data_IF_931485809936
#
_entry.id   IF_931485809936
#
_cell.length_a   1.000
_cell.length_b   1.000
_cell.length_c   1.000
_cell.angle_alpha   90.00
_cell.angle_beta   90.00
_cell.angle_gamma   90.00
#
_symmetry.space_group_name_H-M   'P 1'
#
loop_
_entity.id
_entity.type
_entity.pdbx_description
1 polymer ?
#
# COMPACT_ATOMS: atom_id res chain seq x y z
N UNK A 1 7.65 -21.68 -2.73
CA UNK A 1 7.40 -23.00 -3.90
C UNK A 1 7.54 -22.31 -5.25
N UNK A 2 6.64 -21.33 -5.36
CA UNK A 2 6.25 -20.91 -7.14
C UNK A 2 7.54 -20.02 -7.92
N UNK A 3 8.45 -19.45 -6.61
CA UNK A 3 10.10 -19.17 -7.40
C UNK A 3 11.13 -20.28 -7.60
N UNK A 4 11.21 -21.12 -6.56
CA UNK A 4 11.59 -22.31 -6.64
C UNK A 4 11.38 -23.24 -7.98
N UNK A 5 10.30 -23.48 -8.29
CA UNK A 5 9.35 -24.50 -9.37
C UNK A 5 10.06 -23.21 -10.64
N UNK A 6 10.48 -21.99 -10.80
CA UNK A 6 10.62 -21.44 -12.51
C UNK A 6 12.37 -21.59 -12.22
N UNK A 7 12.92 -21.24 -11.37
CA UNK A 7 14.47 -21.81 -10.55
C UNK A 7 14.87 -23.14 -11.96
N UNK A 8 14.21 -24.20 -11.31
CA UNK A 8 14.14 -25.86 -11.58
C UNK A 8 13.90 -25.71 -12.93
N UNK A 9 12.88 -25.10 -13.59
CA UNK A 9 12.89 -25.59 -15.03
C UNK A 9 13.85 -24.64 -15.83
N UNK A 10 14.03 -23.64 -15.31
CA UNK A 10 14.79 -22.83 -16.49
C UNK A 10 16.47 -23.71 -15.95
N UNK A 11 17.20 -23.77 -15.07
CA UNK A 11 17.99 -24.93 -15.36
C UNK A 11 18.24 -25.99 -16.04
N UNK A 12 16.73 -26.64 -16.66
CA UNK A 12 16.44 -27.64 -17.08
C UNK A 12 16.06 -29.22 -16.27
N UNK A 13 15.81 -28.79 -14.69
CA UNK A 13 15.60 -29.69 -14.28
C UNK A 13 14.04 -30.11 -14.16
N UNK A 14 13.21 -31.38 -13.30
CA UNK A 14 12.14 -31.79 -13.56
C UNK A 14 11.66 -30.47 -12.42
N UNK A 15 10.44 -30.09 -12.33
CA UNK A 15 9.59 -29.23 -10.96
C UNK A 15 8.92 -30.16 -9.96
N UNK A 16 8.64 -30.26 -9.20
CA UNK A 16 7.78 -31.31 -7.99
C UNK A 16 6.38 -30.46 -8.64
N UNK A 17 5.68 -30.79 -9.54
CA UNK A 17 4.23 -30.75 -9.86
C UNK A 17 3.60 -31.88 -10.83
N UNK A 18 2.62 -31.88 -10.53
CA UNK A 18 1.83 -33.28 -11.54
C UNK A 18 1.96 -32.70 -13.53
N UNK A 19 2.04 -31.84 -13.38
CA UNK A 19 2.32 -30.23 -14.56
C UNK A 19 2.77 -28.90 -14.15
N UNK A 20 3.70 -28.75 -15.15
CA UNK A 20 3.65 -27.09 -15.17
C UNK A 20 3.67 -26.35 -16.57
N UNK A 21 3.35 -25.64 -16.60
CA UNK A 21 3.23 -24.22 -18.07
C UNK A 21 3.95 -23.18 -17.25
N UNK A 22 5.34 -22.88 -17.34
CA UNK A 22 6.11 -21.97 -17.18
C UNK A 22 7.29 -21.20 -18.07
N UNK A 23 6.67 -19.65 -17.94
CA UNK A 23 7.35 -18.94 -18.81
C UNK A 23 8.76 -18.85 -18.69
N UNK A 24 9.74 -18.24 -19.50
CA UNK A 24 11.13 -17.72 -19.06
C UNK A 24 10.93 -16.76 -18.46
N UNK A 25 11.21 -16.49 -17.26
CA UNK A 25 11.75 -15.44 -16.09
C UNK A 25 13.47 -14.87 -16.54
N UNK A 26 13.07 -13.57 -17.18
CA UNK A 26 14.55 -12.82 -16.76
C UNK A 26 14.83 -12.59 -15.32
N UNK A 27 13.88 -12.52 -14.14
CA UNK A 27 14.74 -12.00 -13.39
C UNK A 27 13.44 -12.69 -12.03
N UNK A 28 13.85 -12.96 -10.94
CA UNK A 28 13.39 -13.48 -9.77
C UNK A 28 13.07 -12.58 -8.91
N UNK A 29 12.88 -11.86 -7.87
CA UNK A 29 12.94 -10.71 -7.24
C UNK A 29 12.27 -11.64 -5.66
N UNK A 30 13.04 -11.65 -4.25
CA UNK A 30 12.32 -12.23 -3.50
C UNK A 30 12.27 -10.95 -1.85
N UNK A 31 11.61 -10.49 -1.76
CA UNK A 31 11.17 -9.68 0.38
C UNK A 31 10.72 -11.18 0.38
N UNK A 32 11.10 -11.95 1.39
CA UNK A 32 10.95 -12.81 2.18
C UNK A 32 11.62 -12.74 3.38
N UNK A 33 10.73 -12.17 4.71
CA UNK A 33 11.53 -12.04 5.97
C UNK A 33 12.12 -13.38 6.38
N UNK A 34 13.53 -13.03 6.32
CA UNK A 34 14.65 -14.14 6.96
C UNK A 34 15.62 -13.49 7.80
N UNK A 35 15.30 -13.37 8.84
CA UNK A 35 16.45 -13.16 10.17
C UNK A 35 16.75 -11.89 10.42
N UNK A 36 16.42 -11.00 10.89
CA UNK A 36 17.03 -9.48 11.17
C UNK A 36 18.55 -9.68 11.24
N UNK A 37 18.77 -8.73 9.97
CA UNK A 37 20.27 -8.20 10.07
C UNK A 37 20.22 -7.32 11.20
N UNK A 38 20.18 -7.54 12.15
CA UNK A 38 20.33 -6.59 13.57
C UNK A 38 21.51 -5.86 14.04
N UNK A 39 22.43 -6.69 12.85
CA UNK A 39 23.99 -6.46 12.99
C UNK A 39 24.71 -4.71 12.75
N UNK A 40 23.33 -4.56 11.98
CA UNK A 40 24.36 -3.32 11.03
C UNK A 40 23.31 -1.79 11.75
N UNK A 41 22.53 -1.67 12.66
CA UNK A 41 21.97 -0.97 13.79
C UNK A 41 21.15 0.58 12.34
N UNK A 42 20.80 -0.58 11.53
CA UNK A 42 19.50 0.20 10.37
C UNK A 42 18.44 -0.77 11.47
N UNK A 43 17.27 0.37 11.05
CA UNK A 43 16.02 -0.50 11.34
C UNK A 43 15.72 -1.68 10.40
N UNK A 44 14.86 -2.17 10.85
CA UNK A 44 14.08 -3.32 10.31
C UNK A 44 13.27 -3.15 9.06
N UNK A 45 12.38 -1.67 9.36
CA UNK A 45 11.34 -1.89 8.37
C UNK A 45 12.11 -0.46 6.99
N UNK A 46 13.62 0.14 7.60
CA UNK A 46 14.49 0.50 6.58
C UNK A 46 15.07 -0.49 5.88
N UNK A 47 15.51 -1.39 6.11
CA UNK A 47 15.91 -2.69 5.13
C UNK A 47 15.64 -3.07 4.33
N UNK A 48 13.73 -3.41 4.83
CA UNK A 48 12.92 -3.78 3.99
C UNK A 48 12.43 -2.90 2.99
N UNK A 49 12.12 -1.46 3.34
CA UNK A 49 11.78 -0.20 2.14
C UNK A 49 13.03 -0.34 1.21
N UNK A 50 14.39 -0.48 2.08
CA UNK A 50 15.52 -0.44 0.62
C UNK A 50 15.18 -1.51 -0.27
N UNK A 51 15.30 -2.82 0.33
CA UNK A 51 14.98 -4.09 -0.43
C UNK A 51 13.58 -3.68 -1.69
N UNK A 52 12.41 -3.12 -1.40
CA UNK A 52 11.70 -3.14 -2.17
C UNK A 52 11.70 -2.38 -2.93
N UNK A 53 12.33 -1.06 -2.97
CA UNK A 53 12.85 0.29 -3.58
C UNK A 53 13.99 -0.66 -4.70
N UNK A 54 14.52 -1.01 -3.92
CA UNK A 54 15.46 -2.14 -5.16
C UNK A 54 14.84 -2.72 -6.53
N UNK A 55 14.24 -3.56 -5.42
CA UNK A 55 13.32 -4.64 -6.59
C UNK A 55 12.04 -3.69 -7.65
N UNK A 56 11.76 -2.55 -7.46
CA UNK A 56 10.78 -1.64 -8.04
C UNK A 56 12.05 -0.61 -8.98
N UNK A 57 12.81 -0.68 -8.37
CA UNK A 57 13.76 0.06 -9.52
C UNK A 57 14.43 -0.83 -10.92
N UNK A 58 14.40 -2.28 -10.01
CA UNK A 58 14.89 -2.66 -11.24
C UNK A 58 13.92 -3.91 -12.09
N UNK A 59 12.75 -3.85 -11.77
CA UNK A 59 11.60 -3.94 -12.88
C UNK A 59 11.92 -3.93 -14.04
N UNK A 60 11.50 -4.94 -14.95
CA UNK A 60 11.42 -5.12 -16.17
C UNK A 60 10.65 -6.17 -16.78
N UNK A 61 9.79 -6.31 -17.93
CA UNK A 61 9.19 -7.46 -18.16
C UNK A 61 9.78 -8.56 -18.00
N UNK A 62 8.75 -9.79 -17.67
CA UNK A 62 9.34 -11.46 -17.58
C UNK A 62 9.76 -11.19 -16.00
N UNK A 63 9.53 -10.50 -15.16
CA UNK A 63 9.82 -10.99 -13.68
C UNK A 63 8.93 -11.00 -13.10
N UNK A 64 9.25 -12.48 -12.57
CA UNK A 64 8.78 -12.82 -11.20
C UNK A 64 8.99 -11.99 -9.80
N UNK A 65 7.71 -11.36 -8.65
CA UNK A 65 8.22 -10.71 -7.79
C UNK A 65 7.40 -11.60 -6.69
N UNK A 66 8.47 -12.12 -5.65
CA UNK A 66 7.85 -12.49 -4.37
C UNK A 66 7.54 -11.25 -3.16
N UNK A 67 6.38 -11.05 -2.52
CA UNK A 67 6.58 -9.97 -1.78
C UNK A 67 6.01 -10.98 -0.35
N UNK A 68 6.33 -10.79 0.28
CA UNK A 68 5.47 -11.18 2.01
C UNK A 68 6.18 -10.12 2.99
N UNK A 69 4.78 -10.15 3.53
CA UNK A 69 4.54 -8.73 4.74
C UNK A 69 5.14 -7.91 4.77
N UNK A 70 4.92 -6.92 3.52
CA UNK A 70 5.86 -5.86 4.17
C UNK A 70 4.68 -4.67 4.56
N UNK A 71 5.17 -3.42 5.06
CA UNK A 71 4.46 -2.90 6.13
C UNK A 71 4.87 -2.97 7.28
N UNK A 72 5.14 -4.37 8.04
CA UNK A 72 4.99 -4.87 9.31
C UNK A 72 5.88 -3.80 10.42
N UNK A 73 6.87 -3.34 10.10
CA UNK A 73 7.62 -2.39 10.81
C UNK A 73 7.63 -0.94 11.45
N UNK A 74 6.10 -0.68 11.05
CA UNK A 74 5.65 0.94 10.80
C UNK A 74 4.43 1.35 11.22
N UNK A 75 3.51 2.14 11.12
CA UNK A 75 2.44 2.30 12.02
C UNK A 75 1.38 1.43 10.94
N UNK A 76 0.35 0.94 11.49
CA UNK A 76 -0.40 0.23 10.97
C UNK A 76 -1.18 0.62 8.85
N UNK A 77 -1.38 2.09 9.73
CA UNK A 77 -2.29 2.90 8.04
C UNK A 77 -1.03 3.56 7.19
N UNK A 78 0.28 3.44 7.68
CA UNK A 78 1.70 3.61 6.88
C UNK A 78 1.88 2.63 5.96
N UNK A 79 2.23 1.25 6.92
CA UNK A 79 2.51 0.04 6.04
C UNK A 79 1.53 -0.26 5.19
N UNK A 80 -0.08 -0.16 5.27
CA UNK A 80 -1.27 -0.44 4.70
C UNK A 80 -0.74 0.18 3.49
N UNK A 81 -0.39 1.92 3.39
CA UNK A 81 -0.76 2.78 2.47
C UNK A 81 0.58 2.77 1.22
N UNK A 82 1.97 2.33 2.04
CA UNK A 82 3.33 1.24 1.60
C UNK A 82 2.45 0.24 0.70
N UNK A 83 2.20 -0.83 1.48
CA UNK A 83 1.91 -2.13 0.58
C UNK A 83 0.80 -1.97 -0.51
N UNK A 84 0.24 -0.77 -0.35
CA UNK A 84 -1.03 -0.69 -1.42
C UNK A 84 -0.24 -0.15 -2.55
N UNK A 85 0.40 1.33 -2.76
CA UNK A 85 1.16 2.02 -3.44
C UNK A 85 2.38 0.71 -4.17
N UNK A 86 2.82 -0.40 -3.82
CA UNK A 86 3.67 -1.36 -3.98
C UNK A 86 2.66 -2.17 -4.94
N UNK A 87 1.57 -2.33 -4.42
CA UNK A 87 0.71 -3.73 -5.26
C UNK A 87 0.30 -2.58 -6.52
N UNK A 88 -0.10 -1.83 -6.38
CA UNK A 88 -0.39 -0.88 -7.38
C UNK A 88 0.61 -0.85 -8.69
N UNK A 89 1.92 -0.45 -7.96
CA UNK A 89 3.16 -0.56 -8.93
C UNK A 89 3.36 -1.53 -9.86
N UNK A 90 2.90 -2.79 -9.15
CA UNK A 90 2.88 -4.29 -9.31
C UNK A 90 2.40 -4.49 -10.44
N UNK A 91 1.66 -4.07 -10.36
CA UNK A 91 0.07 -4.85 -11.34
C UNK A 91 0.00 -3.33 -12.48
N UNK A 92 0.91 -2.58 -12.57
CA UNK A 92 0.66 -1.51 -13.30
C UNK A 92 1.80 -2.05 -14.34
N UNK A 93 3.14 -2.96 -13.77
CA UNK A 93 4.07 -3.16 -14.63
C UNK A 93 4.25 -3.98 -15.67
N UNK A 94 3.99 -3.78 -16.84
CA UNK A 94 3.76 -4.99 -18.24
C UNK A 94 4.67 -5.93 -18.21
N UNK A 95 3.90 -7.25 -18.38
CA UNK A 95 4.57 -8.86 -18.38
C UNK A 95 5.51 -9.24 -16.83
N UNK A 96 5.01 -8.52 -15.68
CA UNK A 96 5.43 -8.70 -14.33
C UNK A 96 3.99 -9.90 -13.99
N UNK A 97 4.89 -10.76 -13.22
CA UNK A 97 3.84 -11.76 -12.29
C UNK A 97 4.41 -11.32 -10.43
N UNK A 98 3.28 -11.20 -9.89
CA UNK A 98 3.39 -10.56 -8.58
C UNK A 98 2.95 -11.82 -7.61
N UNK A 99 3.83 -12.75 -6.05
CA UNK A 99 3.10 -12.98 -5.41
C UNK A 99 3.13 -12.18 -3.95
N UNK A 100 1.81 -11.78 -3.56
CA UNK A 100 1.82 -10.62 -2.82
C UNK A 100 1.36 -11.54 -1.34
N UNK A 101 1.78 -11.58 -0.62
CA UNK A 101 1.64 -12.41 0.80
C UNK A 101 1.00 -10.86 1.99
N UNK A 102 0.03 -10.64 2.61
CA UNK A 102 -0.15 -9.87 3.22
C UNK A 102 -1.09 -10.53 4.44
N UNK A 103 -1.08 -9.72 5.62
CA UNK A 103 -1.64 -9.50 6.53
C UNK A 103 -2.47 -8.53 6.77
N UNK A 104 -2.78 -7.62 5.68
CA UNK A 104 -3.48 -6.10 5.14
C UNK A 104 -5.04 -6.79 4.97
N UNK A 105 -6.22 -6.77 5.62
CA UNK A 105 -7.31 -7.47 5.27
C UNK A 105 -7.55 -6.54 3.99
N UNK A 106 -7.37 -4.69 4.25
CA UNK A 106 -8.00 -4.11 3.34
C UNK A 106 -7.75 -4.02 2.09
N UNK A 107 -6.28 -4.81 1.38
CA UNK A 107 -5.96 -5.04 0.09
C UNK A 107 -6.45 -6.01 -0.65
N UNK A 108 -7.00 -7.01 0.36
CA UNK A 108 -8.68 -7.84 -0.45
C UNK A 108 -9.51 -6.55 -1.19
N UNK A 109 -9.45 -5.57 -0.97
CA UNK A 109 -10.58 -4.74 -2.12
C UNK A 109 -9.25 -4.51 -3.56
N UNK A 110 -8.50 -4.22 -3.05
CA UNK A 110 -7.22 -4.30 -4.30
C UNK A 110 -7.98 -4.84 -5.94
N UNK A 111 -8.11 -6.11 -5.52
CA UNK A 111 -8.41 -6.90 -6.51
C UNK A 111 -9.50 -6.54 -7.28
N UNK A 112 -10.50 -5.92 -6.56
CA UNK A 112 -11.58 -4.91 -7.32
C UNK A 112 -11.97 -4.45 -8.04
N UNK A 113 -10.34 -3.21 -7.86
CA UNK A 113 -10.45 -2.06 -8.65
C UNK A 113 -9.27 -2.38 -9.72
N UNK A 114 -8.58 -3.71 -9.62
CA UNK A 114 -7.05 -3.98 -10.71
C UNK A 114 -7.58 -5.36 -11.06
N UNK A 115 -8.35 -4.98 -12.47
CA UNK A 115 -8.59 -6.63 -13.16
C UNK A 115 -7.65 -7.77 -13.54
N UNK A 116 -6.04 -6.91 -13.33
CA UNK A 116 -5.31 -8.41 -13.71
C UNK A 116 -4.81 -8.51 -12.33
N UNK A 117 -5.76 -8.45 -11.21
CA UNK A 117 -5.25 -8.94 -9.88
C UNK A 117 -6.21 -10.00 -9.42
N UNK A 118 -5.90 -11.18 -8.39
CA UNK A 118 -6.99 -11.69 -7.94
C UNK A 118 -6.57 -12.40 -6.42
N UNK A 119 -7.36 -12.26 -5.65
CA UNK A 119 -7.36 -13.16 -4.46
C UNK A 119 -7.14 -14.74 -4.30
N UNK A 120 -5.95 -14.96 -3.50
CA UNK A 120 -6.23 -16.13 -2.93
C UNK A 120 -5.96 -16.48 -1.22
N UNK A 121 -6.11 -17.53 -0.72
CA UNK A 121 -6.24 -17.43 0.61
C UNK A 121 -5.85 -19.07 1.04
N UNK A 122 -5.33 -19.37 1.79
CA UNK A 122 -4.62 -20.51 2.19
C UNK A 122 -6.17 -21.14 3.25
N UNK A 123 -6.20 -22.16 2.67
CA UNK A 123 -7.86 -22.52 3.31
C UNK A 123 -8.27 -23.31 4.68
N UNK A 124 -8.61 -22.62 5.81
CA UNK A 124 -8.92 -23.16 6.80
C UNK A 124 -10.38 -24.06 7.16
N UNK A 125 -10.46 -24.74 8.38
CA UNK A 125 -11.49 -25.49 8.50
C UNK A 125 -11.75 -25.84 9.76
N UNK A 126 -12.82 -25.00 10.28
CA UNK A 126 -13.36 -25.28 12.12
C UNK A 126 -13.89 -26.73 12.17
N UNK A 127 -13.51 -27.53 13.01
CA UNK A 127 -13.67 -28.40 13.42
C UNK A 127 -13.91 -28.93 15.23
N UNK A 128 -14.98 -29.15 15.68
CA UNK A 128 -15.16 -28.91 17.17
C UNK A 128 -14.58 -28.07 18.27
N UNK A 129 -14.55 -26.56 17.26
CA UNK A 129 -14.15 -25.51 18.35
C UNK A 129 -12.65 -24.95 17.70
N UNK A 130 -11.73 -25.67 17.14
CA UNK A 130 -11.03 -26.04 16.67
C UNK A 130 -10.49 -25.88 15.08
N UNK A 131 -9.39 -24.72 15.22
CA UNK A 131 -8.92 -24.46 13.37
C UNK A 131 -8.76 -25.49 13.05
N UNK A 132 -8.31 -25.85 12.06
CA UNK A 132 -7.05 -26.62 11.36
C UNK A 132 -7.01 -25.94 9.70
N UNK A 133 -5.64 -26.30 9.62
CA UNK A 133 -4.94 -25.18 8.52
C UNK A 133 -4.56 -26.95 7.47
N UNK A 134 -5.65 -26.65 6.59
CA UNK A 134 -5.33 -27.35 5.24
C UNK A 134 -4.16 -27.52 4.80
N UNK A 135 -3.44 -26.37 4.56
CA UNK A 135 -2.61 -25.89 3.49
C UNK A 135 -2.89 -26.50 2.51
N UNK A 136 -3.92 -25.60 1.90
CA UNK A 136 -4.13 -25.50 0.53
C UNK A 136 -4.90 -24.47 0.24
N UNK A 137 -4.27 -23.79 -0.95
CA UNK A 137 -4.53 -22.37 -1.43
C UNK A 137 -5.53 -22.31 -2.12
N UNK A 138 -6.42 -21.69 -2.37
CA UNK A 138 -7.86 -21.40 -2.58
C UNK A 138 -7.94 -19.78 -3.18
N UNK A 139 -8.78 -20.18 -4.04
CA UNK A 139 -9.11 -18.86 -5.01
C UNK A 139 -10.28 -17.78 -3.82
N UNK A 140 -10.03 -16.58 -3.73
CA UNK A 140 -10.76 -15.67 -2.94
C UNK A 140 -10.13 -14.98 -1.54
N UNK A 141 -10.59 -14.56 -0.93
CA UNK A 141 -10.05 -13.65 -0.07
C UNK A 141 -10.40 -14.42 1.11
N UNK A 142 -9.38 -14.27 2.53
CA UNK A 142 -9.76 -14.84 3.76
C UNK A 142 -11.15 -14.55 4.30
N UNK A 143 -11.65 -15.51 4.97
CA UNK A 143 -13.09 -14.83 6.07
C UNK A 143 -12.47 -14.17 6.68
N UNK A 144 -11.69 -13.96 7.76
CA UNK A 144 -11.44 -14.28 9.30
C UNK A 144 -9.80 -14.04 9.27
N UNK A 145 -9.49 -13.26 10.13
CA UNK A 145 -8.57 -13.15 11.01
C UNK A 145 -8.34 -14.60 12.28
N UNK A 146 -7.33 -15.32 12.23
CA UNK A 146 -7.42 -16.55 12.88
C UNK A 146 -6.17 -16.40 13.97
N UNK A 147 -5.93 -15.46 14.35
CA UNK A 147 -4.85 -14.38 15.55
C UNK A 147 -4.95 -15.92 16.55
N UNK A 148 -6.01 -15.35 17.34
CA UNK A 148 -6.34 -16.08 18.87
C UNK A 148 -6.40 -17.48 18.51
N UNK A 149 -6.51 -18.59 17.08
CA UNK A 149 -6.48 -19.70 16.77
C UNK A 149 -5.53 -20.10 17.03
N UNK A 150 -4.63 -19.34 15.96
CA UNK A 150 -3.13 -19.90 16.35
C UNK A 150 -2.74 -19.63 17.28
N UNK A 151 -2.90 -18.66 18.31
CA UNK A 151 -2.65 -19.01 19.94
C UNK A 151 -2.81 -19.61 20.37
N UNK A 152 -4.01 -20.46 20.19
CA UNK A 152 -4.33 -21.52 21.06
C UNK A 152 -3.72 -23.00 20.74
N UNK A 153 -3.47 -23.31 19.05
CA UNK A 153 -2.32 -23.89 18.57
C UNK A 153 -1.44 -24.36 18.93
N UNK A 154 -0.79 -23.09 19.52
CA UNK A 154 0.53 -22.61 19.82
C UNK A 154 0.61 -23.30 21.43
N UNK A 155 -0.61 -23.39 22.29
CA UNK A 155 -0.93 -24.34 23.77
C UNK A 155 -0.41 -22.42 24.34
N UNK A 156 -1.02 -21.75 24.21
CA UNK A 156 -1.34 -20.45 25.00
C UNK A 156 -1.78 -21.12 26.07
N UNK A 157 -2.03 -20.45 27.54
CA UNK A 157 -3.02 -20.61 28.71
C UNK A 157 -3.75 -20.21 28.28
N UNK A 158 -5.28 -20.86 28.82
CA UNK A 158 -6.44 -20.66 28.26
C UNK A 158 -7.14 -19.56 28.75
N UNK A 159 -6.75 -19.06 30.12
CA UNK A 159 -7.33 -17.78 30.40
C UNK A 159 -6.94 -16.66 29.61
N UNK A 160 -5.23 -16.77 29.37
CA UNK A 160 -5.11 -15.59 28.17
C UNK A 160 -5.68 -15.86 26.86
N UNK A 161 -6.20 -17.09 26.18
CA UNK A 161 -7.09 -17.03 25.00
C UNK A 161 -8.43 -16.26 25.88
N UNK A 162 -8.91 -16.89 26.54
CA UNK A 162 -10.61 -16.69 27.19
C UNK A 162 -10.35 -14.95 26.70
N UNK A 163 -9.16 -14.18 27.59
CA UNK A 163 -8.88 -12.48 27.89
C UNK A 163 -9.29 -12.23 26.52
N UNK A 164 -8.12 -13.25 25.51
CA UNK A 164 -8.10 -12.11 23.73
C UNK A 164 -9.24 -12.35 23.49
N UNK A 165 -10.19 -12.77 23.76
CA UNK A 165 -11.61 -13.65 22.77
C UNK A 165 -12.08 -12.29 23.30
N UNK A 166 -12.55 -11.88 24.74
CA UNK A 166 -13.32 -10.78 25.16
C UNK A 166 -12.67 -9.41 24.87
N UNK A 167 -11.40 -9.25 24.79
CA UNK A 167 -10.88 -8.11 23.93
C UNK A 167 -10.98 -8.04 22.87
N UNK A 168 -10.68 -8.90 22.08
CA UNK A 168 -11.25 -8.66 20.67
C UNK A 168 -12.77 -7.99 20.54
N UNK A 169 -13.49 -8.93 21.31
CA UNK A 169 -15.02 -8.69 21.47
C UNK A 169 -15.64 -6.62 21.35
N UNK A 170 -14.54 -6.52 22.62
CA UNK A 170 -14.47 -5.04 22.45
C UNK A 170 -14.46 -4.43 21.97
N UNK A 171 -12.85 -4.39 21.36
CA UNK A 171 -12.30 -3.85 20.04
C UNK A 171 -13.39 -3.36 19.07
N UNK A 172 -13.97 -4.52 18.68
CA UNK A 172 -14.59 -5.09 17.36
C UNK A 172 -15.85 -3.83 17.87
N UNK A 173 -16.41 -4.23 18.53
CA UNK A 173 -18.09 -3.22 19.09
C UNK A 173 -17.30 -1.59 19.06
N UNK A 174 -16.05 -1.50 19.82
CA UNK A 174 -15.62 0.25 19.62
C UNK A 174 -15.18 0.48 17.87
N UNK A 175 -14.86 -0.25 17.50
CA UNK A 175 -14.75 -0.20 16.02
C UNK A 175 -16.12 0.04 15.16
N UNK A 176 -16.78 -0.70 15.42
CA UNK A 176 -18.65 -0.79 15.08
C UNK A 176 -19.10 0.72 15.30
N UNK A 177 -18.79 1.11 16.48
CA UNK A 177 -19.20 2.42 16.87
C UNK A 177 -19.03 3.81 16.47
N UNK A 178 -17.34 3.56 16.41
CA UNK A 178 -16.30 4.50 15.45
C UNK A 178 -16.61 4.87 14.22
N UNK A 179 -17.31 4.05 12.87
CA UNK A 179 -17.51 3.41 12.12
C UNK A 179 -18.66 4.05 11.54
N UNK A 180 -19.56 3.87 12.83
CA UNK A 180 -20.98 4.72 12.55
C UNK A 180 -21.15 6.60 12.86
N UNK A 181 -20.42 6.67 13.99
CA UNK A 181 -20.13 8.14 13.93
C UNK A 181 -19.14 8.79 13.05
N UNK A 182 -18.08 8.22 12.23
CA UNK A 182 -17.42 8.74 11.46
C UNK A 182 -17.83 8.61 9.87
N UNK A 183 -18.73 8.05 9.91
CA UNK A 183 -19.74 7.92 8.44
C UNK A 183 -20.11 9.31 7.94
N UNK A 184 -20.61 9.69 9.53
CA UNK A 184 -21.87 11.00 9.52
C UNK A 184 -20.30 11.98 9.29
N UNK A 185 -19.53 12.10 9.88
CA UNK A 185 -18.24 12.80 9.99
C UNK A 185 -17.25 13.25 8.46
N UNK A 186 -17.19 11.86 7.69
CA UNK A 186 -16.07 12.18 6.87
C UNK A 186 -17.11 12.52 5.86
N UNK A 187 -18.14 12.23 5.05
CA UNK A 187 -19.18 12.54 4.39
C UNK A 187 -18.93 14.29 4.59
N UNK A 188 -18.80 14.70 5.72
CA UNK A 188 -18.28 16.45 5.77
C UNK A 188 -17.50 16.82 5.36
N UNK A 189 -16.03 16.51 5.84
CA UNK A 189 -14.37 16.52 5.58
C UNK A 189 -14.13 16.16 4.23
N UNK A 190 -14.86 15.37 3.80
CA UNK A 190 -14.14 14.89 2.10
C UNK A 190 -14.60 16.18 1.53
N UNK A 191 -16.06 16.57 1.73
CA UNK A 191 -16.80 17.63 1.40
C UNK A 191 -16.00 19.47 1.17
N UNK A 192 -15.09 19.51 2.48
CA UNK A 192 -15.20 20.63 2.90
C UNK A 192 -13.71 20.75 2.28
N UNK A 193 -13.06 19.13 1.76
CA UNK A 193 -11.62 19.58 1.83
C UNK A 193 -11.37 19.82 0.00
N UNK A 194 -12.63 19.07 -0.81
CA UNK A 194 -12.77 19.03 -2.43
C UNK A 194 -13.15 20.70 -2.45
N UNK A 195 -13.54 20.88 -1.51
CA UNK A 195 -14.10 22.51 -2.01
C UNK A 195 -12.72 23.53 -1.67
N UNK A 196 -12.00 23.30 -1.02
CA UNK A 196 -10.51 23.96 -0.63
C UNK A 196 -9.68 23.41 -1.59
N UNK A 197 -9.65 22.73 -2.32
CA UNK A 197 -8.88 22.05 -3.41
C UNK A 197 -9.15 22.62 -4.83
N UNK A 198 -10.55 22.84 -5.25
CA UNK A 198 -11.17 23.65 -6.17
C UNK A 198 -11.27 24.81 -6.05
N UNK A 199 -11.41 25.71 -5.10
CA UNK A 199 -10.88 27.19 -5.06
C UNK A 199 -9.69 27.60 -5.03
N UNK A 200 -8.65 26.58 -4.38
CA UNK A 200 -7.45 27.08 -4.72
C UNK A 200 -6.54 26.53 -6.19
N UNK A 201 -7.02 25.69 -6.90
CA UNK A 201 -6.84 25.30 -8.54
C UNK A 201 -7.44 26.34 -8.98
N UNK A 202 -8.54 27.14 -8.74
CA UNK A 202 -8.73 27.90 -9.45
C UNK A 202 -8.40 29.41 -9.14
N UNK A 203 -7.36 29.63 -8.00
CA UNK A 203 -6.42 31.03 -7.36
C UNK A 203 -5.83 31.03 -8.93
N UNK A 204 -4.62 29.43 -8.82
CA UNK A 204 -3.89 29.13 -9.53
C UNK A 204 -4.23 29.55 -11.42
N UNK A 205 -5.90 29.28 -11.30
CA UNK A 205 -5.66 29.64 -12.88
C UNK A 205 -5.83 31.06 -13.16
N UNK A 206 -6.65 32.06 -12.54
CA UNK A 206 -6.40 33.10 -12.57
C UNK A 206 -5.32 34.04 -12.44
N UNK A 207 -4.21 33.70 -11.73
CA UNK A 207 -2.69 33.72 -11.49
C UNK A 207 -2.28 33.74 -12.92
N UNK A 208 -2.57 32.25 -13.67
CA UNK A 208 -1.76 32.11 -14.67
C UNK A 208 -2.72 32.59 -16.00
N UNK A 209 -3.36 33.31 -15.92
CA UNK A 209 -4.42 34.11 -16.98
C UNK A 209 -4.06 35.27 -16.86
N UNK A 210 -3.87 35.85 -15.85
CA UNK A 210 -2.70 37.35 -15.28
C UNK A 210 -1.93 37.33 -16.03
N UNK A 211 -1.39 36.19 -15.53
CA UNK A 211 0.50 36.25 -16.32
C UNK A 211 0.37 36.10 -17.88
N UNK A 212 -0.29 35.34 -18.43
CA UNK A 212 -0.47 35.55 -19.57
C UNK A 212 -1.00 36.36 -20.36
N UNK A 213 -1.20 37.24 -20.33
CA UNK A 213 -2.13 38.10 -20.52
C UNK A 213 -1.62 40.00 -20.41
N UNK A 214 -0.68 39.73 -19.34
CA UNK A 214 0.16 40.84 -18.66
C UNK A 214 0.95 40.99 -20.00
N UNK A 215 1.86 42.23 -20.86
CA UNK A 215 2.58 42.58 -21.58
C UNK A 215 3.26 43.64 -20.94
N UNK A 216 4.27 43.14 -20.33
CA UNK A 216 5.41 44.17 -19.47
C UNK A 216 5.67 45.77 -20.52
N UNK A 217 5.70 45.53 -21.66
CA UNK A 217 6.56 46.57 -22.91
C UNK A 217 4.99 47.26 -23.09
N UNK A 218 4.13 47.36 -22.67
CA UNK A 218 2.78 48.18 -22.99
C UNK A 218 2.24 48.51 -21.67
N UNK A 219 2.27 48.23 -20.55
CA UNK A 219 2.20 48.13 -19.39
C UNK A 219 2.52 50.03 -18.44
N UNK A 220 1.35 50.93 -18.57
CA UNK A 220 2.12 52.00 -17.71
C UNK A 220 2.86 51.72 -16.61
N UNK A 221 3.67 52.30 -15.24
CA UNK A 221 4.09 52.43 -14.08
C UNK A 221 3.39 51.76 -13.26
N UNK A 222 1.94 52.90 -13.79
CA UNK A 222 0.75 52.57 -12.63
C UNK A 222 0.12 51.01 -12.33
N UNK A 223 -0.32 50.96 -14.04
CA UNK A 223 -0.71 49.77 -14.35
C UNK A 223 -0.32 48.35 -14.09
N UNK A 224 1.07 48.61 -13.92
CA UNK A 224 2.11 47.20 -13.73
C UNK A 224 2.27 47.00 -12.04
N UNK A 225 2.14 48.60 -11.16
CA UNK A 225 2.07 48.56 -9.89
C UNK A 225 0.52 48.20 -9.25
N UNK A 226 -0.79 48.46 -10.02
CA UNK A 226 -1.89 47.69 -9.67
C UNK A 226 -2.24 45.92 -9.90
N UNK A 227 -1.01 45.48 -10.82
CA UNK A 227 -1.20 44.49 -11.31
C UNK A 227 -0.60 43.66 -10.17
N UNK A 228 0.30 43.97 -9.57
CA UNK A 228 1.43 43.53 -8.70
C UNK A 228 0.82 43.69 -7.88
N UNK A 229 -0.55 43.97 -7.14
CA UNK A 229 -1.20 44.13 -5.94
C UNK A 229 -2.17 42.91 -6.37
N UNK A 230 -2.89 42.81 -7.24
CA UNK A 230 -3.71 42.04 -7.73
C UNK A 230 -2.97 40.25 -7.48
N UNK A 231 -1.93 40.48 -8.28
CA UNK A 231 -1.21 38.98 -8.32
C UNK A 231 -0.76 38.68 -6.39
N UNK A 232 -0.67 39.56 -5.66
CA UNK A 232 -0.51 39.55 -4.37
C UNK A 232 -1.20 39.05 -3.43
N UNK A 233 -2.82 39.47 -4.02
CA UNK A 233 -4.01 39.00 -3.60
C UNK A 233 -4.70 37.60 -4.07
N UNK A 234 -4.24 37.24 -4.72
CA UNK A 234 -4.47 36.09 -5.45
C UNK A 234 -3.48 35.01 -4.34
N UNK A 235 -2.09 35.25 -4.09
CA UNK A 235 -1.69 34.26 -3.63
C UNK A 235 -2.18 33.96 -2.26
N UNK A 236 -1.97 32.65 -1.78
CA UNK A 236 -2.29 32.03 -0.52
C UNK A 236 -1.11 32.91 0.62
N UNK A 237 -1.97 33.05 1.80
CA UNK A 237 -1.34 33.72 2.90
C UNK A 237 0.49 32.89 3.53
N UNK A 238 0.21 31.54 3.11
CA UNK A 238 1.38 31.09 4.25
C UNK A 238 2.64 30.20 3.10
N UNK A 239 3.86 31.22 2.77
CA UNK A 239 4.97 30.90 2.80
C UNK A 239 5.93 31.73 2.95
N UNK A 240 6.12 32.49 3.88
CA UNK A 240 7.21 33.04 4.16
C UNK A 240 8.58 31.91 4.90
N UNK A 241 8.85 31.37 3.87
CA UNK A 241 10.09 30.86 4.10
C UNK A 241 10.47 29.48 3.01
N UNK A 242 10.91 30.13 1.83
CA UNK A 242 12.11 28.88 1.35
C UNK A 242 11.75 28.99 -0.78
N UNK A 243 12.58 29.99 -0.92
CA UNK A 243 13.16 29.80 -2.29
C UNK A 243 13.85 28.62 -2.27
N UNK A 244 14.00 27.59 -3.33
CA UNK A 244 14.84 26.77 -3.40
C UNK A 244 16.38 27.48 -4.16
N UNK A 245 17.18 27.63 -3.64
CA UNK A 245 18.36 27.93 -4.03
C UNK A 245 18.60 27.15 -5.23
N UNK A 246 18.82 28.07 -6.28
CA UNK A 246 19.34 27.98 -7.76
C UNK A 246 20.44 28.25 -7.53
N UNK A 247 21.59 26.75 -6.84
CA UNK A 247 23.03 26.70 -7.39
C UNK A 247 23.44 25.23 -7.22
#
# INVERSE_FOLDING_TARGET
>A
QVAWCVWLAQMGSFVPAERARIPVMRRIFSRIGAGDELARGRSTFMVEMMETASILHALRPRSLVVIDEIGRGTSTWDGLAIAWAVAEALADAEGVLALFATHYHELVDFAAAHPAAFNASVAVREWQGKVIFLHRVVEGAADRSYGIAVAELAGMPRAVIARAREKLDELERQLELKAEAAGVQLGLFAEAERRRKEAELARWRELGRLLREADPDTLTPKQAHDLLYRLRALLPEDDAGGFPSAA
#
